data_IF_106087041730
#
_entry.id   IF_106087041730
#
_cell.length_a   1.000
_cell.length_b   1.000
_cell.length_c   1.000
_cell.angle_alpha   90.00
_cell.angle_beta   90.00
_cell.angle_gamma   90.00
#
_symmetry.space_group_name_H-M   'P 1'
#
loop_
_entity.id
_entity.type
_entity.pdbx_description
1 polymer ?
#
# COMPACT_ATOMS: atom_id res chain seq x y z
N UNK A 1 19.87 5.74 1.79
CA UNK A 1 19.18 7.05 0.53
C UNK A 1 18.88 8.17 1.77
N UNK A 2 18.62 8.27 2.74
CA UNK A 2 18.01 9.01 3.85
C UNK A 2 18.95 10.40 4.01
N UNK A 3 19.86 10.83 3.41
CA UNK A 3 21.20 11.74 3.33
C UNK A 3 21.67 12.77 2.14
N UNK A 4 21.13 14.11 2.15
CA UNK A 4 21.66 14.72 1.51
C UNK A 4 23.48 14.13 0.68
N UNK A 5 23.42 14.17 -0.22
CA UNK A 5 24.85 14.11 -1.19
C UNK A 5 25.83 14.56 -1.39
N UNK A 6 25.22 16.78 -1.43
CA UNK A 6 25.93 17.54 -2.36
C UNK A 6 25.22 18.62 -1.74
N UNK A 7 25.95 19.79 -1.98
CA UNK A 7 25.86 21.37 -1.35
C UNK A 7 26.10 21.01 0.72
N UNK A 8 25.63 22.60 1.18
CA UNK A 8 25.11 22.67 2.28
C UNK A 8 24.91 21.77 3.18
N UNK A 9 24.16 20.93 2.87
CA UNK A 9 23.59 19.85 3.67
C UNK A 9 23.92 18.49 3.60
N UNK A 10 25.12 18.14 2.78
CA UNK A 10 25.61 17.26 2.71
C UNK A 10 26.04 16.21 4.04
N UNK A 11 25.68 15.40 4.03
CA UNK A 11 25.58 14.31 5.30
C UNK A 11 24.81 14.72 5.88
N UNK A 12 23.53 15.59 5.88
CA UNK A 12 22.31 15.95 6.88
C UNK A 12 21.20 14.48 6.46
N UNK A 13 20.88 14.08 7.91
CA UNK A 13 19.90 12.67 7.31
C UNK A 13 18.73 13.71 6.99
N UNK A 14 17.71 12.90 6.09
CA UNK A 14 16.31 13.40 5.70
C UNK A 14 14.89 12.87 6.95
N UNK A 15 13.85 13.56 7.68
CA UNK A 15 13.28 12.90 7.89
C UNK A 15 12.07 12.42 6.94
N UNK A 16 11.92 10.96 6.94
CA UNK A 16 10.74 10.38 6.37
C UNK A 16 9.24 10.81 6.86
N UNK A 17 8.47 11.16 5.81
CA UNK A 17 7.29 11.41 6.53
C UNK A 17 6.05 10.45 5.92
N UNK A 18 5.15 10.05 6.74
CA UNK A 18 3.89 8.94 6.44
C UNK A 18 3.69 9.66 5.37
N UNK A 19 3.10 8.89 4.40
CA UNK A 19 2.58 9.35 3.70
C UNK A 19 1.64 8.49 2.74
N UNK A 20 0.33 8.57 2.04
CA UNK A 20 -0.59 7.32 1.76
C UNK A 20 -0.93 7.38 -0.24
N UNK A 21 -1.23 6.47 -0.72
CA UNK A 21 -1.57 6.79 -2.02
C UNK A 21 -2.91 6.45 -2.76
N UNK A 22 -4.03 6.98 -2.33
CA UNK A 22 -5.36 6.41 -2.68
C UNK A 22 -5.50 7.09 -3.69
N UNK A 23 -6.60 6.36 -4.61
CA UNK A 23 -7.05 6.75 -5.72
C UNK A 23 -7.78 8.43 -5.96
N UNK A 24 -7.80 8.48 -7.44
CA UNK A 24 -8.12 10.32 -7.13
C UNK A 24 -9.84 10.37 -6.62
N UNK A 25 -10.42 9.47 -7.10
CA UNK A 25 -11.98 9.61 -5.72
C UNK A 25 -12.00 9.39 -4.52
N UNK A 26 -11.15 8.82 -3.64
CA UNK A 26 -10.80 8.79 -2.47
C UNK A 26 -10.26 10.33 -1.97
N UNK A 27 -9.31 10.60 -2.71
CA UNK A 27 -8.54 11.83 -2.17
C UNK A 27 -9.39 12.96 -2.36
N UNK A 28 -10.32 13.14 -3.41
CA UNK A 28 -11.13 14.35 -3.77
C UNK A 28 -12.58 14.14 -2.75
N UNK A 29 -12.75 13.15 -2.20
CA UNK A 29 -13.81 12.89 -1.19
C UNK A 29 -13.11 13.43 0.40
N UNK A 30 -11.71 13.30 0.31
CA UNK A 30 -11.26 13.54 1.79
C UNK A 30 -10.62 15.17 1.56
N UNK A 31 -10.56 15.77 -0.02
CA UNK A 31 -9.61 16.82 -0.26
C UNK A 31 -10.48 17.49 -1.26
N UNK A 32 -12.10 17.67 -1.05
CA UNK A 32 -12.97 18.73 -2.08
C UNK A 32 -12.50 20.13 -2.44
N UNK A 33 -11.17 20.48 -2.00
CA UNK A 33 -10.97 21.76 -2.40
C UNK A 33 -9.34 21.73 -3.01
N UNK A 34 -9.27 20.25 -3.22
CA UNK A 34 -7.59 19.87 -4.02
C UNK A 34 -8.29 20.47 -5.23
N UNK A 35 -7.05 21.40 -6.09
CA UNK A 35 -6.51 21.41 -7.55
C UNK A 35 -5.91 20.96 -8.25
N UNK A 36 -6.27 21.02 -9.15
CA UNK A 36 -5.27 19.83 -9.85
C UNK A 36 -4.96 20.99 -11.89
N UNK A 37 -3.74 20.64 -12.10
CA UNK A 37 -3.32 21.07 -12.71
C UNK A 37 -4.06 21.32 -14.17
N UNK A 38 -3.93 22.13 -15.06
CA UNK A 38 -4.56 22.12 -15.94
C UNK A 38 -3.66 21.52 -17.01
N UNK A 39 -4.30 20.90 -18.20
CA UNK A 39 -3.85 20.41 -19.59
C UNK A 39 -3.15 21.26 -20.33
N UNK A 40 -3.82 22.69 -20.26
CA UNK A 40 -3.38 24.11 -20.96
C UNK A 40 -2.28 24.46 -20.22
N UNK A 41 -1.34 24.31 -20.71
CA UNK A 41 0.02 24.63 -20.16
C UNK A 41 0.89 25.71 -20.93
N UNK A 42 0.24 25.98 -22.25
CA UNK A 42 0.93 27.00 -23.31
C UNK A 42 2.35 26.04 -23.93
N UNK A 43 1.89 24.75 -23.60
CA UNK A 43 2.87 23.77 -24.44
C UNK A 43 2.06 22.50 -25.47
N UNK A 44 2.42 22.30 -26.53
CA UNK A 44 1.76 21.20 -27.57
C UNK A 44 2.18 19.99 -26.98
N UNK A 45 1.18 19.58 -25.72
CA UNK A 45 1.78 17.95 -25.93
C UNK A 45 0.39 17.18 -25.76
N UNK A 46 0.41 16.07 -25.91
CA UNK A 46 -0.47 15.11 -25.80
C UNK A 46 -0.26 14.80 -24.26
N UNK A 47 -1.30 15.11 -23.35
CA UNK A 47 -1.43 15.08 -22.27
C UNK A 47 -2.53 13.95 -21.63
N UNK A 48 -3.09 13.01 -22.97
CA UNK A 48 -3.79 11.19 -23.47
C UNK A 48 -3.31 10.92 -22.99
N UNK A 49 -2.11 10.86 -23.40
CA UNK A 49 -0.98 9.76 -23.67
C UNK A 49 0.05 9.61 -22.44
N UNK A 50 -0.07 8.32 -21.95
CA UNK A 50 0.88 8.03 -21.09
C UNK A 50 2.19 7.43 -21.34
N UNK A 51 3.44 8.25 -21.43
CA UNK A 51 4.68 8.23 -22.13
C UNK A 51 5.62 7.11 -21.77
N UNK A 52 5.02 6.74 -20.64
CA UNK A 52 5.43 5.44 -20.07
C UNK A 52 5.00 3.90 -20.43
N UNK A 53 3.80 4.28 -21.05
CA UNK A 53 2.91 2.83 -21.76
C UNK A 53 3.78 1.40 -22.21
N UNK A 54 4.93 2.18 -23.09
CA UNK A 54 5.85 1.12 -23.49
C UNK A 54 6.99 0.47 -22.36
N UNK A 55 7.13 1.35 -21.37
CA UNK A 55 7.92 0.65 -20.16
C UNK A 55 6.43 -0.16 -19.48
N UNK A 56 5.87 -0.15 -19.09
CA UNK A 56 4.75 -1.29 -18.99
C UNK A 56 4.68 -2.38 -19.68
N UNK A 57 4.69 -2.47 -20.73
CA UNK A 57 4.29 -3.45 -21.31
C UNK A 57 5.74 -4.50 -22.19
N UNK A 58 6.70 -3.51 -21.56
CA UNK A 58 8.39 -4.37 -21.79
C UNK A 58 9.04 -4.74 -20.20
N UNK A 59 9.07 -6.07 -20.03
CA UNK A 59 9.34 -6.77 -19.09
C UNK A 59 10.93 -6.69 -18.38
N UNK A 60 11.38 -5.43 -19.09
CA UNK A 60 12.66 -5.09 -18.94
C UNK A 60 13.29 -3.55 -18.21
N UNK A 61 13.70 -4.25 -17.43
CA UNK A 61 14.43 -2.53 -16.45
C UNK A 61 14.90 -1.96 -17.49
N UNK A 62 14.74 -0.71 -17.80
CA UNK A 62 15.53 -0.16 -18.70
C UNK A 62 16.94 0.73 -18.16
N UNK A 63 16.94 0.49 -16.95
CA UNK A 63 18.41 1.15 -16.54
C UNK A 63 19.30 -0.12 -15.71
N UNK A 64 20.64 -0.10 -16.34
CA UNK A 64 21.65 -1.11 -15.38
C UNK A 64 21.56 -0.84 -13.74
N UNK A 65 20.78 -1.95 -13.12
CA UNK A 65 20.96 -2.67 -11.85
C UNK A 65 21.86 -3.80 -11.72
N UNK A 66 22.10 -3.59 -10.04
CA UNK A 66 22.87 -4.61 -10.00
C UNK A 66 22.05 -6.13 -9.41
N UNK A 67 22.85 -7.11 -9.36
CA UNK A 67 21.54 -7.99 -8.77
C UNK A 67 20.29 -8.28 -8.41
N UNK A 68 19.38 -8.69 -8.79
CA UNK A 68 18.01 -8.31 -8.37
C UNK A 68 17.94 -9.92 -7.38
N UNK A 69 17.34 -9.82 -6.88
CA UNK A 69 17.12 -11.08 -5.91
C UNK A 69 15.79 -11.37 -6.28
N UNK A 70 15.66 -12.69 -6.64
CA UNK A 70 14.58 -13.44 -7.80
C UNK A 70 12.99 -13.63 -6.67
N UNK A 71 12.88 -13.20 -5.40
CA UNK A 71 11.74 -13.47 -4.48
C UNK A 71 10.43 -13.08 -5.39
N UNK A 72 10.64 -11.50 -6.21
CA UNK A 72 9.58 -11.14 -6.73
C UNK A 72 10.37 -11.38 -8.38
N UNK A 73 8.74 -10.49 -9.19
CA UNK A 73 9.76 -9.53 -10.56
C UNK A 73 10.36 -8.64 -10.38
N UNK A 74 10.98 -8.64 -10.73
CA UNK A 74 12.25 -6.50 -10.82
C UNK A 74 10.75 -5.57 -10.53
N UNK A 75 9.72 -5.86 -11.84
CA UNK A 75 8.98 -4.45 -11.95
C UNK A 75 7.41 -4.80 -10.73
N UNK A 76 7.81 -5.97 -10.09
CA UNK A 76 6.59 -5.77 -9.00
C UNK A 76 6.55 -4.47 -7.98
N UNK A 77 5.43 -4.00 -7.76
CA UNK A 77 5.26 -2.79 -6.74
C UNK A 77 5.26 -3.51 -5.26
N UNK A 78 5.92 -3.16 -4.47
CA UNK A 78 6.06 -3.38 -3.12
C UNK A 78 5.64 -2.21 -2.21
N UNK A 79 5.24 -2.27 -1.12
CA UNK A 79 5.07 -1.52 0.06
C UNK A 79 6.20 -1.90 1.09
N UNK A 80 7.22 -0.85 0.98
CA UNK A 80 8.62 -0.83 1.79
C UNK A 80 8.17 -0.64 3.38
N UNK A 81 8.36 -1.31 4.69
CA UNK A 81 8.43 -0.72 5.54
C UNK A 81 10.24 -1.05 6.55
N UNK A 82 10.20 -0.06 7.20
CA UNK A 82 11.75 -0.08 7.82
C UNK A 82 11.67 0.59 8.84
N UNK A 83 11.55 -0.10 9.95
CA UNK A 83 11.73 0.13 11.59
C UNK A 83 13.15 -0.62 12.56
N UNK A 84 13.90 -0.02 13.30
CA UNK A 84 14.73 -0.43 14.06
C UNK A 84 16.07 -1.08 12.89
N UNK A 85 15.93 -0.67 11.56
CA UNK A 85 17.07 -1.04 10.69
C UNK A 85 16.93 -2.38 10.08
N UNK A 86 15.73 -2.95 10.28
CA UNK A 86 14.85 -4.54 9.66
C UNK A 86 13.84 -3.69 8.39
N UNK A 87 13.61 -4.12 7.48
CA UNK A 87 13.34 -3.82 6.07
C UNK A 87 12.50 -4.66 5.72
N UNK A 88 11.44 -4.77 5.55
CA UNK A 88 9.97 -5.96 4.70
C UNK A 88 8.98 -5.00 3.86
N UNK A 89 9.24 -5.83 3.05
CA UNK A 89 8.34 -5.64 1.85
C UNK A 89 7.33 -7.09 1.60
N UNK A 90 6.31 -5.66 1.38
CA UNK A 90 4.73 -6.36 0.86
C UNK A 90 4.65 -6.05 -0.43
N UNK A 91 4.42 -7.02 -0.95
CA UNK A 91 4.36 -7.21 -2.55
C UNK A 91 2.96 -6.70 -2.48
N UNK A 92 2.21 -5.49 -3.06
CA UNK A 92 0.81 -4.87 -3.31
C UNK A 92 0.16 -5.47 -3.90
N UNK A 93 0.47 -6.78 -4.91
CA UNK A 93 -0.61 -7.72 -5.51
C UNK A 93 -1.12 -8.78 -4.39
N UNK A 94 -0.17 -9.45 -3.22
CA UNK A 94 -0.83 -10.50 -1.98
C UNK A 94 -1.64 -9.01 -1.45
N UNK A 95 -1.23 -7.66 -1.12
CA UNK A 95 -2.12 -6.89 0.29
C UNK A 95 -3.68 -6.59 -0.80
N UNK A 96 -3.73 -6.56 -1.80
CA UNK A 96 -4.90 -6.33 -2.43
C UNK A 96 -5.65 -7.74 -2.56
N UNK A 97 -5.45 -8.88 -2.77
CA UNK A 97 -6.17 -9.90 -2.47
C UNK A 97 -6.88 -9.97 -1.19
N UNK A 98 -6.55 -9.26 -0.52
CA UNK A 98 -7.39 -9.25 1.03
C UNK A 98 -7.56 -8.23 1.42
N UNK A 99 -8.89 -7.25 1.69
CA UNK A 99 -9.20 -6.07 1.84
C UNK A 99 -8.93 -6.12 3.60
N UNK A 100 -8.91 -5.06 4.71
CA UNK A 100 -8.98 -5.21 6.01
C UNK A 100 -7.66 -4.44 6.60
N UNK A 101 -7.62 -5.11 7.70
CA UNK A 101 -6.13 -4.67 8.38
C UNK A 101 -5.32 -5.88 8.86
N UNK A 102 -4.10 -5.74 7.64
CA UNK A 102 -3.14 -6.86 8.22
C UNK A 102 -1.85 -6.40 9.47
N UNK A 103 -1.92 -7.26 10.33
CA UNK A 103 -1.41 -7.25 11.31
C UNK A 103 -0.21 -7.85 11.49
N UNK A 104 1.06 -6.83 11.66
CA UNK A 104 2.48 -7.68 11.36
C UNK A 104 3.42 -6.97 12.30
N UNK A 105 4.80 -7.65 12.30
CA UNK A 105 5.64 -7.45 12.91
C UNK A 105 7.06 -6.87 12.32
N UNK A 106 7.51 -5.92 12.06
CA UNK A 106 8.41 -4.94 11.57
C UNK A 106 9.54 -4.52 12.21
N UNK A 107 10.75 -5.19 12.83
CA UNK A 107 12.11 -5.26 13.81
C UNK A 107 11.66 -5.05 15.21
N UNK A 108 10.75 -5.97 15.53
CA UNK A 108 10.48 -6.31 16.89
C UNK A 108 9.01 -5.08 16.86
N UNK A 109 8.79 -4.61 16.58
CA UNK A 109 7.72 -3.47 15.96
C UNK A 109 6.25 -3.74 15.31
N UNK A 110 4.86 -4.57 16.56
CA UNK A 110 3.84 -4.15 15.53
C UNK A 110 3.32 -3.14 14.52
N UNK A 111 3.10 -3.47 13.82
CA UNK A 111 2.08 -2.52 12.44
C UNK A 111 1.28 -2.94 12.09
N UNK A 112 0.22 -2.07 11.40
CA UNK A 112 -1.11 -2.34 10.61
C UNK A 112 -0.87 -1.79 9.71
N UNK A 113 -1.12 -2.98 8.48
CA UNK A 113 -1.24 -2.45 7.23
C UNK A 113 -2.70 -2.29 6.99
N UNK A 114 -3.36 -1.38 6.53
CA UNK A 114 -5.12 -1.25 6.42
C UNK A 114 -5.25 -1.11 4.75
N UNK A 115 -5.99 -2.11 4.09
CA UNK A 115 -6.18 -2.30 2.81
C UNK A 115 -7.56 -1.68 2.50
N UNK A 116 -8.16 -0.67 2.17
CA UNK A 116 -9.44 -0.66 1.85
C UNK A 116 -10.08 -1.85 0.75
N UNK A 117 -11.59 -1.53 0.88
CA UNK A 117 -12.94 -2.65 0.47
C UNK A 117 -12.01 -2.99 -1.56
N UNK A 118 -11.60 -1.75 -1.76
CA UNK A 118 -11.79 -1.15 -3.31
C UNK A 118 -10.06 -1.79 -3.31
N UNK A 119 -9.66 -2.81 -2.37
CA UNK A 119 -8.24 -3.07 -2.44
C UNK A 119 -6.99 -1.89 -2.42
N UNK A 120 -7.37 -0.90 -1.79
CA UNK A 120 -6.20 0.42 -1.97
C UNK A 120 -5.37 0.47 -0.68
N UNK A 121 -4.18 0.59 -0.82
CA UNK A 121 -3.25 0.75 0.32
C UNK A 121 -4.04 2.32 1.17
N UNK A 122 -4.68 2.00 2.23
CA UNK A 122 -4.77 3.46 3.07
C UNK A 122 -3.57 3.88 4.03
N UNK A 123 -2.66 3.01 4.18
CA UNK A 123 -1.45 3.52 5.26
C UNK A 123 -0.73 2.15 6.14
N UNK A 124 -0.23 2.83 6.92
CA UNK A 124 0.79 2.07 7.75
C UNK A 124 0.60 2.57 9.23
N UNK A 125 0.23 1.97 10.07
CA UNK A 125 0.34 2.51 11.34
C UNK A 125 1.07 1.58 12.70
N UNK A 126 1.19 2.30 13.43
CA UNK A 126 2.10 1.88 14.98
C UNK A 126 1.09 0.91 15.68
N UNK A 127 1.08 0.51 16.74
CA UNK A 127 0.25 0.22 17.65
C UNK A 127 -0.61 0.67 18.11
N UNK A 128 -0.10 2.17 18.52
CA UNK A 128 -0.57 3.07 19.13
C UNK A 128 -1.60 3.88 17.49
N UNK A 129 -1.98 3.47 16.39
CA UNK A 129 -2.63 3.73 15.26
C UNK A 129 -1.71 5.22 14.50
N UNK A 130 -0.61 5.62 15.20
CA UNK A 130 0.29 6.52 14.35
C UNK A 130 0.54 6.43 13.17
N UNK A 131 0.16 6.86 12.29
CA UNK A 131 1.18 7.13 11.18
C UNK A 131 2.42 7.03 10.78
N UNK A 132 3.14 5.89 10.50
CA UNK A 132 4.24 5.15 9.66
C UNK A 132 5.41 5.58 8.67
N UNK A 133 5.89 5.91 8.08
CA UNK A 133 6.63 6.24 6.72
C UNK A 133 6.71 4.60 6.40
N UNK A 134 6.16 4.73 5.23
CA UNK A 134 6.06 3.29 4.27
C UNK A 134 6.56 3.65 3.02
N UNK A 135 6.97 2.93 1.83
CA UNK A 135 7.20 3.30 0.79
C UNK A 135 6.96 2.64 -0.50
N UNK A 136 6.38 2.95 -1.32
CA UNK A 136 5.62 2.26 -2.71
C UNK A 136 6.79 2.13 -3.20
N UNK A 137 7.48 1.14 -4.13
CA UNK A 137 8.55 1.20 -5.30
C UNK A 137 8.49 -0.24 -5.74
N UNK A 138 9.42 0.03 -7.51
CA UNK A 138 9.12 -1.52 -7.55
C UNK A 138 10.72 -2.20 -6.63
N UNK A 139 9.91 -3.50 -6.71
CA UNK A 139 10.97 -4.66 -5.91
C UNK A 139 12.39 -4.39 -6.58
N UNK A 140 13.26 -4.09 -7.94
CA UNK A 140 14.27 -4.06 -8.08
C UNK A 140 14.63 -2.94 -7.45
N UNK A 141 13.87 -1.86 -7.33
CA UNK A 141 14.40 -0.37 -6.91
C UNK A 141 14.50 -0.33 -4.82
N UNK A 142 13.46 -1.10 -4.24
CA UNK A 142 13.21 -0.94 -3.22
C UNK A 142 14.76 -1.80 -2.81
N UNK A 143 15.02 -3.09 -3.38
CA UNK A 143 16.04 -4.79 -2.56
C UNK A 143 17.34 -3.91 -2.79
N UNK A 144 17.39 -2.94 -4.16
CA UNK A 144 18.71 -2.46 -4.16
C UNK A 144 19.32 -1.48 -2.84
N UNK A 145 18.41 -1.09 -2.04
CA UNK A 145 18.45 0.29 -0.93
C UNK A 145 18.18 -1.10 0.25
N UNK A 146 17.83 -2.13 -0.13
CA UNK A 146 17.46 -3.06 1.45
C UNK A 146 17.52 -4.50 0.95
N UNK A 147 18.85 -4.92 0.30
CA UNK A 147 19.22 -6.24 -0.07
C UNK A 147 18.96 -7.39 1.04
N UNK A 148 18.92 -6.92 2.58
CA UNK A 148 18.57 -8.07 3.09
C UNK A 148 16.85 -7.46 3.83
N UNK A 149 16.03 -7.02 2.92
CA UNK A 149 14.70 -7.21 3.22
C UNK A 149 13.84 -8.27 3.41
N UNK A 150 13.34 -9.04 4.02
CA UNK A 150 12.44 -9.64 4.38
C UNK A 150 10.91 -9.70 2.99
N UNK A 151 10.50 -10.69 2.45
CA UNK A 151 9.58 -10.60 2.02
C UNK A 151 8.14 -10.94 2.32
N UNK A 152 7.22 -10.57 2.19
CA UNK A 152 5.65 -10.63 2.77
C UNK A 152 5.20 -12.10 1.61
N UNK A 153 4.91 -12.88 2.35
CA UNK A 153 4.74 -14.29 1.08
C UNK A 153 2.63 -14.43 1.02
N UNK A 154 2.23 -13.53 1.91
CA UNK A 154 0.37 -13.80 2.31
C UNK A 154 0.09 -14.94 3.08
N UNK A 155 0.89 -15.06 3.83
CA UNK A 155 0.26 -16.21 5.23
C UNK A 155 -0.59 -15.63 5.68
N UNK A 156 -1.56 -16.53 6.54
CA UNK A 156 -2.86 -16.59 6.51
C UNK A 156 -3.34 -15.27 8.11
N UNK A 157 -2.45 -13.76 8.37
CA UNK A 157 -2.83 -13.13 9.53
C UNK A 157 -3.66 -12.17 9.34
N UNK A 158 -4.69 -12.52 7.78
CA UNK A 158 -5.91 -11.21 8.01
C UNK A 158 -6.64 -11.17 8.67
N UNK A 159 -6.62 -10.44 9.58
CA UNK A 159 -7.99 -10.33 10.66
C UNK A 159 -8.93 -9.10 9.75
N UNK A 160 -10.10 -9.80 9.12
CA UNK A 160 -11.39 -9.18 8.99
C UNK A 160 -11.86 -8.46 9.92
N UNK A 161 -11.33 -7.36 10.42
CA UNK A 161 -11.79 -6.81 11.58
C UNK A 161 -12.71 -5.71 11.14
N UNK A 162 -13.01 -5.42 10.05
CA UNK A 162 -13.99 -3.94 9.52
C UNK A 162 -15.31 -4.67 9.35
N UNK A 163 -16.14 -5.81 8.81
CA UNK A 163 -16.65 -7.02 8.52
C UNK A 163 -17.30 -6.88 9.29
N UNK A 164 -17.43 -7.09 10.63
CA UNK A 164 -17.99 -7.45 11.45
C UNK A 164 -18.72 -5.93 12.04
N UNK A 165 -17.97 -4.98 12.59
CA UNK A 165 -18.67 -3.82 12.97
C UNK A 165 -19.88 -3.00 12.22
N UNK A 166 -19.40 -3.38 10.87
CA UNK A 166 -20.35 -3.31 9.75
C UNK A 166 -21.68 -3.81 9.91
N UNK A 167 -21.27 -4.74 9.75
CA UNK A 167 -22.61 -5.86 10.29
C UNK A 167 -23.36 -5.84 11.49
N UNK A 168 -22.66 -5.62 12.52
CA UNK A 168 -23.02 -5.31 14.19
C UNK A 168 -24.12 -4.45 13.98
N UNK A 169 -24.04 -3.02 13.04
CA UNK A 169 -24.51 -1.70 13.15
C UNK A 169 -25.86 -2.07 12.55
N UNK A 170 -25.31 -2.77 11.33
CA UNK A 170 -27.20 -2.96 10.48
C UNK A 170 -28.35 -4.44 11.21
N UNK A 171 -27.45 -5.08 12.11
CA UNK A 171 -28.45 -5.98 12.60
C UNK A 171 -29.09 -5.48 13.94
N UNK A 172 -28.56 -4.07 14.40
CA UNK A 172 -29.15 -3.77 15.54
C UNK A 172 -30.05 -2.90 15.33
N UNK A 173 -30.48 -2.30 13.74
CA UNK A 173 -31.45 -1.56 13.27
C UNK A 173 -32.76 -2.69 12.55
N UNK A 174 -32.40 -3.58 12.45
CA UNK A 174 -33.37 -5.31 11.89
C UNK A 174 -33.30 -5.89 12.49
N UNK A 175 -34.52 -5.87 13.58
CA UNK A 175 -34.84 -7.14 14.72
C UNK A 175 -35.70 -8.43 13.59
N UNK A 176 -36.37 -8.30 12.53
CA UNK A 176 -37.00 -9.27 11.96
C UNK A 176 -36.51 -10.33 11.09
N UNK A 177 -34.99 -9.97 10.86
CA UNK A 177 -34.18 -10.70 9.89
C UNK A 177 -33.91 -11.96 10.64
N UNK A 178 -34.23 -12.71 12.06
CA UNK A 178 -33.60 -13.54 12.79
C UNK A 178 -34.57 -14.75 12.46
N UNK A 179 -35.45 -14.17 12.30
CA UNK A 179 -37.53 -15.08 12.18
C UNK A 179 -37.49 -15.63 10.88
N UNK A 180 -36.94 -15.09 9.58
CA UNK A 180 -36.63 -16.12 8.29
C UNK A 180 -35.66 -16.79 8.33
N UNK A 181 -33.96 -16.97 8.88
CA UNK A 181 -33.45 -17.63 8.79
C UNK A 181 -33.93 -19.10 9.66
N UNK A 182 -35.24 -19.27 10.26
CA UNK A 182 -35.21 -20.56 10.88
C UNK A 182 -36.84 -21.43 10.29
N UNK A 183 -36.85 -20.83 9.38
CA UNK A 183 -38.11 -21.31 8.58
C UNK A 183 -37.80 -21.98 7.77
N UNK A 184 -36.55 -22.15 6.82
CA UNK A 184 -36.22 -22.72 6.02
C UNK A 184 -34.75 -23.82 6.00
N UNK A 185 -34.85 -24.49 7.21
CA UNK A 185 -34.04 -25.58 7.52
C UNK A 185 -34.90 -26.79 7.72
N UNK A 186 -35.56 -27.05 6.80
CA UNK A 186 -36.09 -28.61 6.75
C UNK A 186 -35.36 -29.77 6.64
N UNK A 187 -34.95 -31.12 6.93
CA UNK A 187 -34.17 -32.11 6.56
C UNK A 187 -34.99 -32.70 6.22
N UNK A 188 -34.06 -33.05 4.69
CA UNK A 188 -33.87 -34.59 4.42
C UNK A 188 -32.54 -34.90 3.69
#
# INVERSE_FOLDING_TARGET
MDKAIAGPLAGKKLKKLASTRPGWKVWREKHPSTVVLSTDTGYSRDYSVDPYEGYYRNLGIWFPVGDVRKDLSPEAMVLGIKIKGKAKAYPISELRKRPGILKEEVGGEPVQIEVSPDSEIVGVRDHMGKSIPAIFSYWFAWQAFHPKTAVYKGDDKFLVAHVLKRFSWVMRSWPDFLSLAEKNCSPF
#
